data_IF_869687147736
#
_entry.id   IF_869687147736
#
_cell.length_a   1.000
_cell.length_b   1.000
_cell.length_c   1.000
_cell.angle_alpha   90.00
_cell.angle_beta   90.00
_cell.angle_gamma   90.00
#
_symmetry.space_group_name_H-M   'P 1'
#
loop_
_entity.id
_entity.type
_entity.pdbx_description
1 polymer ?
#
# COMPACT_ATOMS: atom_id res chain seq x y z
N UNK A 1 5.00 -25.23 31.22
CA UNK A 1 4.16 -24.34 30.75
C UNK A 1 5.21 -23.43 29.11
N UNK A 2 5.24 -23.84 27.70
CA UNK A 2 5.92 -23.16 27.04
C UNK A 2 5.20 -21.39 26.74
N UNK A 3 5.41 -20.83 27.03
CA UNK A 3 5.32 -19.10 26.33
C UNK A 3 4.75 -19.49 25.36
N UNK A 4 3.12 -18.75 25.07
CA UNK A 4 2.64 -19.13 24.14
C UNK A 4 3.45 -18.28 23.07
N UNK A 5 4.35 -18.51 21.56
CA UNK A 5 4.62 -18.31 20.53
C UNK A 5 3.62 -17.00 20.04
N UNK A 6 4.40 -15.98 20.45
CA UNK A 6 3.46 -14.69 20.00
C UNK A 6 3.41 -14.38 18.67
N UNK A 7 3.82 -15.13 17.40
CA UNK A 7 3.85 -14.98 16.08
C UNK A 7 2.70 -14.75 15.96
N UNK A 8 2.59 -13.86 15.19
CA UNK A 8 1.31 -12.91 14.53
C UNK A 8 0.58 -12.21 15.20
N UNK A 9 1.23 -11.65 16.48
CA UNK A 9 0.96 -10.48 17.29
C UNK A 9 0.62 -9.45 16.43
N UNK A 10 -0.03 -8.60 16.83
CA UNK A 10 -0.27 -6.76 16.29
C UNK A 10 1.05 -5.87 15.94
N UNK A 11 2.39 -6.44 17.34
CA UNK A 11 3.50 -6.00 17.16
C UNK A 11 4.38 -6.86 15.28
N UNK A 12 4.03 -8.22 15.53
CA UNK A 12 5.17 -8.44 14.26
C UNK A 12 3.87 -7.98 12.76
N UNK A 13 2.89 -7.97 12.91
CA UNK A 13 1.99 -7.54 11.63
C UNK A 13 2.38 -6.45 11.03
N UNK A 14 2.81 -5.09 12.31
CA UNK A 14 3.28 -3.79 12.09
C UNK A 14 4.72 -4.52 11.79
N UNK A 15 5.64 -4.80 11.95
CA UNK A 15 6.94 -4.71 11.84
C UNK A 15 7.12 -5.25 10.41
N UNK A 16 6.03 -6.30 9.75
CA UNK A 16 5.89 -6.98 8.66
C UNK A 16 5.43 -6.23 7.36
N UNK A 17 4.57 -5.45 8.01
CA UNK A 17 4.48 -4.10 7.36
C UNK A 17 5.33 -2.83 6.87
N UNK A 18 6.40 -3.00 7.88
CA UNK A 18 7.61 -1.73 8.09
C UNK A 18 8.57 -2.64 7.03
N UNK A 19 8.98 -3.48 7.30
CA UNK A 19 9.73 -4.66 6.49
C UNK A 19 9.23 -4.46 4.88
N UNK A 20 8.27 -4.23 4.39
CA UNK A 20 7.67 -4.66 3.35
C UNK A 20 7.83 -3.11 2.89
N UNK A 21 7.50 -2.21 3.67
CA UNK A 21 7.39 -0.45 3.35
C UNK A 21 8.98 -0.22 2.83
N UNK A 22 9.77 -0.90 4.02
CA UNK A 22 11.45 -0.62 3.79
C UNK A 22 11.98 -1.41 2.39
N UNK A 23 11.39 -2.22 1.96
CA UNK A 23 12.18 -3.17 0.25
C UNK A 23 11.70 -2.22 -0.99
N UNK A 24 13.35 -1.87 -1.44
CA UNK A 24 13.26 -0.73 -2.39
C UNK A 24 12.38 -1.47 -3.38
N UNK A 25 11.80 -2.34 -3.97
CA UNK A 25 10.71 -2.98 -4.90
C UNK A 25 9.56 -2.89 -4.72
N UNK A 26 9.26 -2.57 -3.46
CA UNK A 26 8.11 -2.07 -3.01
C UNK A 26 7.68 -0.92 -3.55
N UNK A 27 6.16 -1.08 -4.60
CA UNK A 27 5.29 0.28 -4.82
C UNK A 27 4.59 -0.14 -4.23
N UNK A 28 3.26 1.30 -3.98
CA UNK A 28 2.49 1.72 -3.08
C UNK A 28 1.23 0.54 -3.24
N UNK A 29 0.79 0.09 -4.51
CA UNK A 29 0.17 -1.21 -4.76
C UNK A 29 0.43 -2.12 -3.43
N UNK A 30 1.58 -2.42 -3.70
CA UNK A 30 2.17 -4.03 -2.67
C UNK A 30 1.79 -3.61 -1.00
N UNK A 31 2.16 -2.33 -0.70
CA UNK A 31 1.66 -1.54 0.71
C UNK A 31 0.28 -1.52 0.57
N UNK A 32 -0.88 -0.76 0.23
CA UNK A 32 -1.81 -1.32 0.37
C UNK A 32 -2.68 -2.65 0.07
N UNK A 33 -2.44 -3.43 -0.26
CA UNK A 33 -2.42 -5.26 -0.65
C UNK A 33 -2.24 -5.73 0.67
N UNK A 34 -0.74 -5.67 0.93
CA UNK A 34 -0.21 -6.33 1.97
C UNK A 34 -1.17 -5.68 3.68
N UNK A 35 -1.35 -4.46 3.71
CA UNK A 35 -2.27 -3.63 5.08
C UNK A 35 -3.32 -4.50 4.76
N UNK A 36 -4.17 -4.71 3.72
CA UNK A 36 -5.43 -5.46 4.11
C UNK A 36 -5.56 -6.78 3.91
N UNK A 37 -4.26 -7.27 4.03
CA UNK A 37 -4.47 -8.98 4.28
C UNK A 37 -3.77 -8.91 5.55
N UNK A 38 -3.13 -7.94 6.18
CA UNK A 38 -2.36 -8.20 7.45
C UNK A 38 -3.60 -7.99 8.59
N UNK A 39 -4.35 -6.72 7.94
CA UNK A 39 -5.74 -6.35 8.72
C UNK A 39 -6.99 -7.73 9.20
N UNK A 40 -6.61 -8.35 8.29
CA UNK A 40 -7.54 -9.87 8.09
C UNK A 40 -7.03 -10.81 8.73
N UNK A 41 -5.85 -10.59 9.05
CA UNK A 41 -5.12 -11.73 9.36
C UNK A 41 -5.31 -12.13 11.01
N UNK A 42 -5.89 -13.49 10.96
CA UNK A 42 -6.32 -14.11 12.21
C UNK A 42 -5.62 -14.97 13.26
N UNK A 43 -4.76 -14.58 13.68
CA UNK A 43 -3.99 -15.24 14.61
C UNK A 43 -4.31 -16.84 15.09
N UNK A 44 -5.47 -17.35 15.48
CA UNK A 44 -6.16 -18.47 15.74
C UNK A 44 -5.76 -19.35 14.20
N UNK A 45 -5.91 -19.32 12.98
CA UNK A 45 -5.76 -19.53 12.25
C UNK A 45 -4.51 -19.50 11.39
N UNK A 46 -3.71 -18.57 11.97
CA UNK A 46 -2.08 -18.59 11.08
C UNK A 46 -2.35 -17.99 9.55
N UNK A 47 -3.83 -17.46 8.95
CA UNK A 47 -4.46 -16.96 7.81
C UNK A 47 -4.76 -15.70 7.92
N UNK A 48 -4.91 -14.90 6.71
CA UNK A 48 -5.65 -14.25 6.19
C UNK A 48 -6.44 -14.68 5.22
N UNK A 49 -7.52 -14.38 5.30
CA UNK A 49 -9.16 -14.83 4.30
C UNK A 49 -9.24 -13.26 3.46
N UNK A 50 -9.18 -13.35 2.23
CA UNK A 50 -9.25 -12.48 0.98
C UNK A 50 -9.52 -12.87 -0.23
N UNK A 51 -10.52 -12.63 -0.98
CA UNK A 51 -10.56 -13.01 -2.37
C UNK A 51 -9.96 -11.58 -3.18
N UNK A 52 -9.51 -11.65 -4.53
CA UNK A 52 -9.14 -10.82 -5.28
C UNK A 52 -10.34 -9.51 -5.53
N UNK A 53 -11.48 -9.92 -5.46
CA UNK A 53 -12.40 -8.81 -5.16
C UNK A 53 -12.58 -7.87 -4.04
N UNK A 54 -12.29 -8.84 -3.18
CA UNK A 54 -12.71 -8.08 -1.84
C UNK A 54 -10.99 -7.27 -1.86
N UNK A 55 -9.87 -7.80 -1.82
CA UNK A 55 -8.94 -6.85 -2.00
C UNK A 55 -8.77 -5.54 -3.33
N UNK A 56 -9.48 -5.72 -4.61
CA UNK A 56 -9.54 -4.81 -5.15
C UNK A 56 -10.76 -3.45 -4.80
N UNK A 57 -12.14 -3.98 -3.89
CA UNK A 57 -12.48 -3.25 -2.91
C UNK A 57 -12.02 -2.51 -1.54
N UNK A 58 -10.71 -3.10 -1.05
CA UNK A 58 -10.43 -2.92 0.04
C UNK A 58 -9.34 -1.87 -0.41
N UNK A 59 -8.27 -2.13 -1.45
CA UNK A 59 -7.40 -1.24 -2.10
C UNK A 59 -7.68 -0.24 -2.19
N UNK A 60 -8.61 0.11 -3.37
CA UNK A 60 -9.16 0.57 -4.65
C UNK A 60 -8.29 0.78 -5.78
N UNK A 61 -7.07 -0.32 -6.23
CA UNK A 61 -6.50 -0.61 -7.42
C UNK A 61 -7.62 -1.50 -8.21
N UNK A 62 -7.27 -1.41 -9.40
CA UNK A 62 -7.41 -2.64 -10.62
C UNK A 62 -7.32 -3.84 -10.01
N UNK A 63 -8.15 -4.91 -10.89
CA UNK A 63 -8.03 -6.43 -10.82
C UNK A 63 -6.59 -6.73 -10.78
N UNK A 64 -5.94 -6.39 -12.12
CA UNK A 64 -4.48 -6.70 -12.23
C UNK A 64 -3.32 -5.90 -11.24
N UNK A 65 -3.53 -5.04 -10.89
CA UNK A 65 -2.72 -4.22 -10.03
C UNK A 65 -3.04 -5.03 -8.85
N UNK A 66 -3.84 -5.50 -7.89
CA UNK A 66 -4.14 -6.45 -7.05
C UNK A 66 -2.98 -8.07 -7.10
N UNK A 67 -3.70 -8.46 -8.44
CA UNK A 67 -3.00 -9.93 -8.82
C UNK A 67 -1.53 -9.95 -8.57
N UNK A 68 -0.82 -8.65 -9.25
CA UNK A 68 0.19 -8.47 -9.75
C UNK A 68 1.10 -8.38 -8.23
N UNK A 69 0.60 -7.03 -7.84
CA UNK A 69 1.12 -7.54 -6.07
C UNK A 69 1.09 -8.40 -5.10
N UNK A 70 -0.31 -9.22 -4.97
CA UNK A 70 0.24 -10.38 -4.80
C UNK A 70 0.96 -11.34 -5.22
N UNK A 71 1.08 -11.79 -6.17
CA UNK A 71 1.81 -12.80 -6.80
C UNK A 71 3.38 -11.80 -6.32
N UNK A 72 4.35 -10.63 -6.95
CA UNK A 72 5.13 -10.22 -6.36
C UNK A 72 5.36 -10.25 -4.92
N UNK A 73 4.59 -9.86 -4.12
CA UNK A 73 4.24 -9.92 -2.44
C UNK A 73 4.98 -11.72 -2.21
N UNK A 74 4.14 -12.68 -2.88
CA UNK A 74 4.41 -14.00 -2.60
C UNK A 74 5.82 -14.79 -3.07
N UNK A 75 6.37 -14.13 -4.39
CA UNK A 75 7.38 -14.14 -4.74
C UNK A 75 8.78 -13.63 -4.30
N UNK A 76 8.65 -12.97 -3.25
CA UNK A 76 9.43 -12.22 -2.70
C UNK A 76 9.15 -12.80 -1.34
N UNK A 77 8.50 -13.67 -0.92
CA UNK A 77 8.68 -14.68 0.68
C UNK A 77 8.01 -13.98 1.61
N UNK A 78 7.55 -12.90 1.51
CA UNK A 78 6.47 -11.90 2.29
C UNK A 78 4.96 -12.25 2.68
N UNK A 79 4.31 -13.31 1.99
CA UNK A 79 3.10 -14.44 2.23
C UNK A 79 3.46 -15.79 1.31
N UNK A 80 3.13 -16.58 1.71
CA UNK A 80 2.33 -17.74 1.39
C UNK A 80 1.20 -17.77 1.14
N UNK A 81 0.92 -17.82 -0.28
CA UNK A 81 -0.67 -17.58 -0.84
C UNK A 81 -1.38 -19.52 -1.10
N UNK A 82 -2.30 -19.61 -0.57
CA UNK A 82 -3.55 -20.94 -1.08
C UNK A 82 -4.22 -20.63 -1.70
N UNK A 83 -4.21 -20.84 -2.93
CA UNK A 83 -5.74 -20.62 -3.79
C UNK A 83 -6.90 -20.95 -3.50
N UNK A 84 -8.15 -20.08 -3.43
CA UNK A 84 -8.89 -20.23 -3.07
C UNK A 84 -10.02 -20.95 -4.00
N UNK A 85 -10.96 -22.08 -4.39
CA UNK A 85 -11.68 -22.37 -5.52
C UNK A 85 -12.71 -22.08 -5.60
N UNK A 86 -13.85 -22.08 -5.98
CA UNK A 86 -15.11 -21.39 -6.29
C UNK A 86 -15.61 -20.50 -5.08
N UNK A 87 -16.58 -20.63 -4.45
CA UNK A 87 -16.65 -19.16 -3.00
C UNK A 87 -16.06 -19.43 -2.33
N UNK A 88 -14.73 -20.29 -2.46
CA UNK A 88 -13.83 -20.08 -1.35
C UNK A 88 -12.81 -18.60 -1.48
N UNK A 89 -12.45 -17.88 -0.85
CA UNK A 89 -11.83 -17.12 -0.96
C UNK A 89 -9.82 -17.00 -0.68
N UNK A 90 -9.10 -16.50 -1.38
CA UNK A 90 -7.93 -17.26 -1.40
C UNK A 90 -7.29 -16.79 0.40
N UNK A 91 -6.52 -17.85 0.74
CA UNK A 91 -5.62 -17.57 2.09
C UNK A 91 -4.33 -17.54 1.97
N UNK A 92 -4.15 -16.29 3.04
CA UNK A 92 -2.21 -15.99 2.69
C UNK A 92 -2.05 -15.98 3.97
N UNK A 93 -0.99 -16.57 4.10
CA UNK A 93 -0.19 -16.92 5.83
C UNK A 93 1.12 -15.75 5.63
N UNK A 94 1.40 -14.86 6.13
CA UNK A 94 2.19 -13.85 6.24
C UNK A 94 3.46 -14.47 7.18
N UNK A 95 4.61 -14.47 6.50
CA UNK A 95 6.03 -15.22 6.64
C UNK A 95 6.39 -14.11 7.94
N UNK A 96 6.42 -14.18 9.18
CA UNK A 96 6.70 -13.25 10.18
C UNK A 96 8.49 -13.74 10.76
N UNK A 97 9.05 -14.94 9.67
CA UNK A 97 10.24 -15.10 9.49
C UNK A 97 11.29 -14.42 9.10
N UNK A 98 10.69 -13.48 8.22
CA UNK A 98 11.29 -12.20 7.89
C UNK A 98 12.05 -11.15 8.37
N UNK A 99 11.48 -10.84 9.71
CA UNK A 99 11.48 -9.86 10.60
C UNK A 99 12.71 -10.45 11.59
N UNK A 100 13.05 -12.15 11.97
CA UNK A 100 14.24 -12.26 12.53
C UNK A 100 14.90 -12.93 11.36
N UNK A 101 16.13 -11.77 10.99
CA UNK A 101 17.03 -11.71 10.96
C UNK A 101 17.72 -12.49 11.86
N UNK A 102 18.62 -13.38 11.87
CA UNK A 102 19.35 -14.22 12.52
C UNK A 102 20.43 -13.07 12.51
N UNK A 103 21.03 -12.82 14.06
CA UNK A 103 21.77 -12.00 14.06
C UNK A 103 23.05 -12.65 13.52
N UNK A 104 23.78 -11.92 12.58
CA UNK A 104 25.13 -12.39 12.62
C UNK A 104 25.93 -12.48 13.57
N UNK A 105 25.52 -13.55 14.38
CA UNK A 105 26.34 -14.19 15.55
C UNK A 105 26.30 -15.72 15.63
N UNK A 106 25.74 -16.26 14.24
CA UNK A 106 25.56 -17.90 14.59
C UNK A 106 26.98 -17.87 13.80
N UNK A 107 27.72 -18.53 14.58
CA UNK A 107 29.65 -18.94 14.56
C UNK A 107 29.33 -20.05 13.36
N UNK A 108 30.06 -19.71 12.58
CA UNK A 108 30.37 -20.99 11.37
C UNK A 108 30.15 -21.99 11.59
N UNK A 109 29.37 -23.27 11.37
CA UNK A 109 29.84 -24.49 11.50
C UNK A 109 30.06 -24.83 10.37
N UNK A 110 31.44 -24.78 9.92
CA UNK A 110 32.51 -25.28 8.93
C UNK A 110 31.99 -26.99 9.00
N UNK A 111 31.37 -27.47 7.75
CA UNK A 111 31.73 -28.86 7.85
C UNK A 111 33.22 -29.54 7.41
N UNK A 112 33.24 -30.62 7.59
CA UNK A 112 34.73 -31.50 7.66
C UNK A 112 35.78 -31.07 8.99
N UNK A 113 36.27 -31.76 9.25
CA UNK A 113 37.28 -32.27 9.85
C UNK A 113 37.49 -33.74 10.05
N UNK A 114 37.70 -33.94 8.45
CA UNK A 114 38.58 -35.64 8.07
C UNK A 114 40.06 -35.62 8.63
N UNK A 115 40.08 -36.00 9.69
CA UNK A 115 41.55 -35.80 10.29
C UNK A 115 43.04 -35.63 9.27
N UNK A 116 44.22 -35.27 10.67
CA UNK A 116 45.44 -35.54 10.56
C UNK A 116 46.59 -34.98 9.96
N UNK A 117 46.96 -33.77 10.66
CA UNK A 117 48.58 -34.30 10.57
C UNK A 117 48.74 -33.09 12.02
N UNK A 118 49.66 -34.03 12.42
CA UNK A 118 51.01 -33.65 13.26
C UNK A 118 52.11 -33.19 12.59
N UNK A 119 52.08 -31.70 13.59
CA UNK A 119 54.01 -31.31 13.73
C UNK A 119 53.88 -29.51 13.99
N UNK A 120 53.94 -29.89 15.34
CA UNK A 120 53.94 -28.41 15.82
C UNK A 120 55.82 -28.19 15.59
N UNK A 121 56.25 -26.77 16.40
CA UNK A 121 56.13 -25.21 16.01
C UNK A 121 57.81 -24.65 16.02
N UNK A 122 56.88 -22.75 16.43
CA UNK A 122 58.31 -22.04 16.23
C UNK A 122 57.55 -20.84 16.44
N UNK A 123 57.44 -20.26 17.41
CA UNK A 123 57.97 -19.09 18.08
C UNK A 123 58.56 -17.96 16.97
N UNK A 124 58.15 -16.48 17.64
CA UNK A 124 57.81 -15.63 18.93
C UNK A 124 57.99 -14.48 18.23
N UNK A 125 56.83 -13.14 18.37
CA UNK A 125 57.24 -12.42 18.99
C UNK A 125 56.29 -10.74 18.99
N UNK A 126 55.36 -10.86 20.01
CA UNK A 126 55.15 -9.53 20.85
C UNK A 126 54.73 -8.31 20.04
N UNK A 127 53.55 -7.76 19.98
CA UNK A 127 53.05 -6.17 20.69
C UNK A 127 51.65 -6.46 21.38
N UNK A 128 51.85 -6.56 22.37
CA UNK A 128 51.56 -5.67 23.65
C UNK A 128 50.45 -4.51 23.60
N UNK A 129 49.35 -4.54 24.83
CA UNK A 129 47.80 -4.39 24.79
C UNK A 129 48.03 -2.57 24.88
N UNK A 130 46.82 -2.00 24.81
CA UNK A 130 46.24 -1.19 25.49
C UNK A 130 44.67 -1.00 24.73
N UNK A 131 43.08 -0.35 25.26
CA UNK A 131 43.31 -0.13 26.53
C UNK A 131 41.57 -0.72 26.98
N UNK A 132 41.23 -0.77 27.85
CA UNK A 132 39.38 -1.14 28.50
C UNK A 132 39.28 -0.20 28.86
N UNK A 133 38.64 1.01 28.41
CA UNK A 133 37.04 1.42 29.68
C UNK A 133 36.18 2.36 29.38
N UNK A 134 35.07 1.61 29.78
CA UNK A 134 33.51 2.25 29.15
C UNK A 134 33.22 3.63 29.74
N UNK A 135 32.02 3.86 29.29
CA UNK A 135 31.67 5.61 30.52
C UNK A 135 30.73 6.02 29.35
N UNK A 136 29.38 6.77 29.88
CA UNK A 136 28.65 7.80 29.40
C UNK A 136 27.97 7.56 28.19
N UNK A 137 26.17 6.94 28.14
CA UNK A 137 25.47 8.03 28.68
C UNK A 137 25.27 8.76 27.93
N UNK A 138 24.30 9.09 27.12
CA UNK A 138 23.67 10.36 26.34
C UNK A 138 22.58 9.81 25.93
N UNK A 139 21.19 9.99 26.81
CA UNK A 139 19.99 10.38 26.58
C UNK A 139 19.36 11.29 25.52
N UNK A 140 18.32 11.31 24.63
CA UNK A 140 17.70 12.25 24.01
C UNK A 140 16.52 12.04 24.80
N UNK A 141 15.88 12.92 25.69
CA UNK A 141 14.92 13.75 25.88
C UNK A 141 14.27 14.10 24.16
N UNK A 142 13.16 13.25 23.86
CA UNK A 142 12.11 13.67 22.81
C UNK A 142 10.91 13.63 23.57
N UNK A 143 10.45 14.57 24.18
CA UNK A 143 8.90 14.95 24.41
C UNK A 143 8.39 15.73 23.50
N UNK A 144 7.95 15.20 22.62
CA UNK A 144 7.29 15.34 21.32
C UNK A 144 5.88 15.54 21.75
N UNK A 145 5.16 16.93 21.85
CA UNK A 145 4.23 17.47 21.96
C UNK A 145 3.31 17.71 20.88
N UNK A 146 2.40 16.90 20.62
CA UNK A 146 1.39 16.74 19.65
C UNK A 146 0.11 16.56 20.06
N UNK A 147 -0.48 17.64 20.26
CA UNK A 147 -2.15 17.78 20.63
C UNK A 147 -3.10 17.77 19.35
N UNK A 148 -3.79 16.69 19.17
CA UNK A 148 -5.14 17.07 18.30
C UNK A 148 -5.00 16.88 16.86
N UNK A 149 -5.27 15.61 16.49
CA UNK A 149 -6.37 15.62 15.37
C UNK A 149 -5.94 15.64 13.77
N UNK A 150 -5.92 14.37 13.21
CA UNK A 150 -6.15 13.87 11.80
C UNK A 150 -6.94 12.90 11.33
N UNK A 151 -7.95 13.35 10.92
CA UNK A 151 -8.70 12.47 10.13
C UNK A 151 -8.37 11.48 9.02
N UNK A 152 -8.95 10.32 9.58
CA UNK A 152 -8.47 9.17 8.54
C UNK A 152 -9.42 9.57 7.03
N UNK A 153 -8.71 9.62 6.33
CA UNK A 153 -8.89 9.27 4.69
C UNK A 153 -8.86 7.63 4.07
N UNK A 154 -9.13 6.85 4.39
CA UNK A 154 -9.29 5.44 3.95
C UNK A 154 -9.80 5.59 2.46
N UNK A 155 -9.35 5.38 1.10
CA UNK A 155 -9.81 5.42 -0.09
C UNK A 155 -9.49 4.34 -1.16
N UNK A 156 -10.60 3.42 -0.91
CA UNK A 156 -10.98 2.45 -2.15
C UNK A 156 -11.70 2.61 -3.01
N UNK A 157 -11.22 2.85 -4.27
CA UNK A 157 -12.15 2.12 -5.10
C UNK A 157 -12.22 0.76 -5.98
N UNK A 158 -12.59 -0.07 -6.00
CA UNK A 158 -13.73 -0.73 -6.95
C UNK A 158 -13.13 0.04 -8.46
N UNK A 159 -13.02 -0.58 -9.68
CA UNK A 159 -14.29 -1.42 -10.18
C UNK A 159 -14.06 -2.31 -11.40
N UNK A 160 -15.07 -3.29 -12.19
CA UNK A 160 -14.78 -4.25 -13.00
C UNK A 160 -14.72 -3.64 -14.11
N UNK A 161 -14.03 -3.38 -15.32
CA UNK A 161 -14.32 -4.55 -16.19
C UNK A 161 -15.52 -3.94 -17.42
N UNK A 162 -15.11 -3.39 -18.41
CA UNK A 162 -15.68 -3.46 -20.18
C UNK A 162 -14.23 -3.52 -20.85
N UNK A 163 -15.02 -4.20 -21.91
CA UNK A 163 -13.59 -4.98 -23.00
C UNK A 163 -13.29 -3.76 -23.91
N UNK A 164 -11.69 -4.30 -24.19
CA UNK A 164 -11.34 -4.45 -25.79
C UNK A 164 -10.57 -2.53 -26.10
N UNK A 165 -9.81 -2.18 -25.93
CA UNK A 165 -8.87 -1.58 -26.76
C UNK A 165 -7.06 -1.70 -26.39
N UNK A 166 -6.18 -1.57 -26.59
CA UNK A 166 -5.03 -1.56 -26.37
C UNK A 166 -4.43 -1.67 -24.98
N UNK A 167 -3.35 -2.23 -24.77
CA UNK A 167 -2.47 -1.91 -23.48
C UNK A 167 -1.56 -1.15 -23.84
N UNK A 168 -2.20 0.48 -23.44
CA UNK A 168 -1.87 1.76 -23.10
C UNK A 168 -0.73 1.51 -21.48
N UNK A 169 -0.29 1.61 -21.25
CA UNK A 169 0.87 1.66 -20.15
C UNK A 169 -0.02 3.10 -19.54
N UNK A 170 -0.69 2.93 -18.04
CA UNK A 170 -1.30 3.84 -17.15
C UNK A 170 0.14 4.94 -17.10
N UNK A 171 -0.02 6.59 -17.24
CA UNK A 171 0.67 7.38 -17.54
C UNK A 171 1.48 7.25 -16.03
N UNK A 172 2.68 7.70 -15.23
CA UNK A 172 3.42 7.44 -14.04
C UNK A 172 2.39 8.65 -13.16
N UNK A 173 1.81 8.84 -12.24
CA UNK A 173 1.36 9.51 -11.77
C UNK A 173 2.02 10.10 -10.93
N UNK A 174 2.24 11.49 -11.49
CA UNK A 174 3.16 12.73 -10.76
C UNK A 174 3.03 12.88 -9.07
N UNK A 175 4.04 13.38 -8.70
CA UNK A 175 4.03 13.51 -7.52
C UNK A 175 4.12 14.42 -6.21
N UNK A 176 3.22 15.58 -7.59
CA UNK A 176 2.80 16.93 -7.54
C UNK A 176 1.47 17.20 -7.58
N UNK A 177 0.89 18.01 -7.08
CA UNK A 177 -0.75 18.69 -7.31
C UNK A 177 -0.62 19.21 -8.86
N UNK A 178 -1.37 19.19 -9.80
CA UNK A 178 -1.61 19.34 -11.05
C UNK A 178 -3.00 20.04 -11.61
N UNK A 179 -2.49 21.39 -12.79
CA UNK A 179 -3.78 21.81 -13.08
C UNK A 179 -4.16 20.36 -14.10
N UNK A 180 -5.55 20.58 -14.00
CA UNK A 180 -6.47 19.91 -15.19
C UNK A 180 -7.49 20.35 -15.68
N UNK A 181 -8.02 19.85 -16.80
CA UNK A 181 -9.18 20.24 -17.19
C UNK A 181 -10.21 18.36 -17.46
N UNK A 182 -11.42 18.67 -17.17
CA UNK A 182 -12.51 17.34 -17.68
C UNK A 182 -12.36 17.83 -19.04
N UNK A 183 -12.05 16.54 -19.74
CA UNK A 183 -12.44 16.94 -21.44
C UNK A 183 -13.16 15.73 -21.92
N UNK A 184 -13.69 14.79 -20.86
CA UNK A 184 -15.15 13.87 -21.19
C UNK A 184 -15.51 13.08 -20.05
N UNK A 185 -16.60 13.27 -19.49
CA UNK A 185 -17.82 13.01 -18.61
C UNK A 185 -18.70 12.24 -19.15
N UNK A 186 -19.04 11.19 -18.23
CA UNK A 186 -20.51 10.14 -18.70
C UNK A 186 -20.68 9.52 -17.27
N UNK A 187 -22.03 9.38 -17.18
CA UNK A 187 -22.55 8.58 -15.82
C UNK A 187 -22.31 7.04 -16.20
N UNK A 188 -22.18 6.56 -15.83
CA UNK A 188 -21.78 4.93 -15.83
C UNK A 188 -22.74 4.53 -14.88
N UNK A 189 -23.24 2.99 -14.84
CA UNK A 189 -24.10 2.53 -14.02
C UNK A 189 -24.12 1.01 -13.82
N UNK A 190 -23.58 0.60 -12.38
CA UNK A 190 -22.72 -0.92 -12.36
C UNK A 190 -23.56 -1.24 -10.94
N UNK A 191 -24.96 -2.15 -11.85
CA UNK A 191 -25.88 -2.55 -10.99
C UNK A 191 -26.81 -1.65 -9.99
N UNK A 192 -26.83 -1.47 -9.00
CA UNK A 192 -27.66 -0.69 -8.29
C UNK A 192 -27.04 1.01 -7.96
N UNK A 193 -25.79 1.35 -8.29
CA UNK A 193 -24.84 2.06 -8.21
C UNK A 193 -24.67 2.90 -9.53
N UNK A 194 -24.35 4.71 -9.49
CA UNK A 194 -23.66 5.45 -10.21
C UNK A 194 -22.99 6.29 -9.93
N UNK A 195 -22.05 6.46 -11.27
CA UNK A 195 -21.05 6.90 -11.14
C UNK A 195 -20.44 8.22 -12.37
N UNK A 196 -20.27 9.15 -11.93
CA UNK A 196 -19.62 10.12 -12.70
C UNK A 196 -18.44 9.83 -12.87
N UNK A 197 -17.92 9.27 -14.39
CA UNK A 197 -17.04 9.04 -14.55
C UNK A 197 -16.35 10.03 -15.40
N UNK A 198 -14.93 10.51 -15.46
CA UNK A 198 -14.77 11.84 -15.73
C UNK A 198 -12.83 11.52 -16.55
N UNK A 199 -13.28 12.22 -17.40
CA UNK A 199 -11.05 11.81 -18.02
C UNK A 199 -10.77 13.50 -18.03
N UNK A 200 -9.83 13.64 -17.51
CA UNK A 200 -9.26 14.57 -16.80
C UNK A 200 -7.95 14.69 -17.88
N UNK A 201 -7.25 15.62 -18.76
CA UNK A 201 -6.57 16.21 -19.33
C UNK A 201 -5.46 17.30 -18.34
N UNK A 202 -3.89 16.69 -17.89
CA UNK A 202 -2.90 17.04 -17.57
C UNK A 202 -2.55 18.44 -18.51
N UNK A 203 -1.72 19.73 -17.86
CA UNK A 203 -1.01 20.40 -18.57
C UNK A 203 0.28 19.28 -20.00
N UNK A 204 0.86 18.48 -19.24
CA UNK A 204 1.94 17.50 -19.86
C UNK A 204 1.01 16.91 -20.94
N UNK A 205 -0.23 16.90 -21.39
CA UNK A 205 -0.52 15.88 -21.86
C UNK A 205 -1.12 14.71 -21.63
N UNK A 206 -1.18 14.30 -20.65
CA UNK A 206 -1.81 13.03 -20.29
C UNK A 206 -3.06 13.11 -20.04
N UNK A 207 -3.32 12.15 -19.93
CA UNK A 207 -4.81 12.00 -19.31
C UNK A 207 -5.11 11.16 -18.31
N UNK A 208 -6.13 11.36 -17.24
CA UNK A 208 -6.00 10.33 -16.01
C UNK A 208 -7.92 10.17 -16.04
N UNK A 209 -9.01 9.03 -15.57
CA UNK A 209 -10.43 8.77 -15.46
C UNK A 209 -10.08 9.05 -14.42
N UNK A 210 -11.62 9.31 -13.67
CA UNK A 210 -11.56 9.57 -12.38
C UNK A 210 -12.80 9.37 -11.76
N UNK A 211 -13.55 7.98 -11.53
CA UNK A 211 -14.93 7.87 -10.60
C UNK A 211 -15.54 8.69 -9.68
N UNK A 212 -16.53 9.01 -9.48
CA UNK A 212 -16.98 9.25 -7.84
C UNK A 212 -18.72 8.77 -8.36
N UNK A 213 -18.52 8.28 -7.32
CA UNK A 213 -20.09 7.68 -6.89
C UNK A 213 -20.78 8.66 -6.48
N UNK A 214 -22.16 8.94 -7.11
CA UNK A 214 -22.95 9.81 -6.70
C UNK A 214 -24.56 9.05 -6.13
N UNK A 215 -24.92 7.78 -6.26
CA UNK A 215 -25.85 7.31 -6.08
C UNK A 215 -25.33 5.80 -6.17
N UNK A 216 -25.63 5.27 -4.26
CA UNK A 216 -25.46 3.82 -4.14
C UNK A 216 -25.88 3.28 -2.73
N UNK A 217 -26.61 2.05 -2.94
CA UNK A 217 -27.00 1.47 -1.74
C UNK A 217 -26.29 1.82 -0.28
N UNK A 218 -25.10 1.68 -0.88
CA UNK A 218 -23.97 1.48 0.43
C UNK A 218 -23.82 2.96 1.31
N UNK A 219 -23.94 3.00 2.48
CA UNK A 219 -24.42 4.35 3.02
C UNK A 219 -22.64 5.06 2.60
N UNK A 220 -21.71 4.08 3.10
CA UNK A 220 -20.58 4.87 2.89
C UNK A 220 -19.91 5.02 1.78
N UNK A 221 -20.13 4.93 1.00
CA UNK A 221 -19.84 4.99 -0.91
C UNK A 221 -20.67 6.05 -1.22
N UNK A 222 -21.86 6.35 -0.72
CA UNK A 222 -23.04 7.32 -1.07
C UNK A 222 -22.63 8.31 -0.20
N UNK A 223 -22.08 8.72 1.16
CA UNK A 223 -21.04 9.74 1.80
C UNK A 223 -19.82 9.97 1.12
N UNK A 224 -19.06 8.96 1.29
CA UNK A 224 -17.81 9.39 0.18
C UNK A 224 -17.67 9.97 -1.09
N UNK A 225 -18.62 9.40 -1.78
CA UNK A 225 -19.05 9.71 -2.88
C UNK A 225 -19.77 11.67 -3.17
N UNK A 226 -20.91 11.63 -2.02
CA UNK A 226 -21.57 12.85 -1.96
C UNK A 226 -20.76 14.10 -2.17
N UNK A 227 -19.58 13.48 -0.66
CA UNK A 227 -18.68 14.71 -0.22
C UNK A 227 -17.21 14.83 -1.32
N UNK A 228 -16.95 13.86 -2.37
CA UNK A 228 -16.45 13.93 -3.34
C UNK A 228 -16.86 15.23 -4.44
N UNK A 229 -18.07 14.96 -4.58
CA UNK A 229 -18.61 15.70 -5.62
C UNK A 229 -19.00 16.95 -5.22
N UNK A 230 -19.35 17.50 -3.71
CA UNK A 230 -19.51 18.72 -3.42
C UNK A 230 -17.91 19.22 -3.31
N UNK A 231 -17.07 18.53 -3.40
CA UNK A 231 -15.71 19.21 -3.61
C UNK A 231 -15.34 19.49 -4.67
N UNK A 232 -16.11 18.90 -5.71
CA UNK A 232 -15.99 19.10 -7.28
C UNK A 232 -16.43 20.46 -7.61
N UNK A 233 -17.94 20.42 -7.19
CA UNK A 233 -18.61 21.71 -7.41
C UNK A 233 -18.28 22.51 -6.88
N UNK A 234 -17.52 22.61 -5.43
CA UNK A 234 -16.61 23.63 -4.99
C UNK A 234 -15.62 24.23 -5.92
N UNK A 235 -14.58 23.70 -6.48
CA UNK A 235 -13.39 23.90 -7.21
C UNK A 235 -13.87 24.13 -8.76
N UNK A 236 -14.97 23.46 -9.19
CA UNK A 236 -15.37 24.30 -10.25
C UNK A 236 -16.65 25.68 -10.30
N UNK A 237 -16.58 25.59 -9.20
CA UNK A 237 -17.58 27.40 -8.79
C UNK A 237 -19.18 26.91 -9.29
N UNK A 238 -18.90 25.81 -9.17
CA UNK A 238 -20.90 25.76 -9.84
C UNK A 238 -21.58 25.17 -8.37
N UNK A 239 -22.78 25.83 -8.72
CA UNK A 239 -23.95 25.48 -7.91
C UNK A 239 -24.66 24.02 -7.95
N UNK A 240 -24.67 23.37 -8.87
CA UNK A 240 -25.19 22.38 -9.28
C UNK A 240 -24.96 21.88 -10.81
N UNK A 241 -24.38 20.13 -10.56
CA UNK A 241 -24.25 19.28 -12.17
C UNK A 241 -25.73 18.95 -11.88
N UNK A 242 -26.20 19.82 -13.24
CA UNK A 242 -27.46 18.92 -14.17
C UNK A 242 -27.05 17.71 -14.67
N UNK A 243 -26.13 17.91 -15.77
CA UNK A 243 -25.66 17.04 -16.79
C UNK A 243 -24.07 16.77 -16.96
N UNK A 244 -23.40 15.81 -16.87
CA UNK A 244 -22.43 15.39 -17.41
C UNK A 244 -21.50 16.64 -17.72
N UNK A 245 -21.44 17.11 -18.70
CA UNK A 245 -20.93 17.88 -19.53
C UNK A 245 -20.88 19.27 -19.00
N UNK A 246 -21.73 20.06 -17.33
CA UNK A 246 -21.42 21.03 -17.12
C UNK A 246 -19.81 21.04 -16.37
N UNK A 247 -19.37 20.26 -15.73
CA UNK A 247 -17.89 20.24 -15.34
C UNK A 247 -16.81 20.09 -16.60
N UNK A 248 -17.23 20.23 -17.92
CA UNK A 248 -16.13 19.53 -19.04
C UNK A 248 -15.33 21.64 -19.28
N UNK A 249 -13.83 21.31 -19.51
CA UNK A 249 -13.52 22.37 -19.82
C UNK A 249 -13.01 23.61 -19.14
N UNK A 250 -13.54 23.47 -17.56
CA UNK A 250 -13.51 24.27 -16.51
C UNK A 250 -11.93 23.94 -15.74
N UNK A 251 -10.65 24.89 -15.84
CA UNK A 251 -9.46 24.34 -15.16
C UNK A 251 -9.58 24.45 -13.06
N UNK A 252 -8.96 22.85 -12.82
CA UNK A 252 -9.16 22.89 -11.65
C UNK A 252 -7.66 22.32 -11.35
N UNK A 253 -7.55 22.65 -9.95
CA UNK A 253 -6.35 21.81 -9.51
C UNK A 253 -6.49 20.23 -8.46
N UNK A 254 -5.80 19.51 -9.04
CA UNK A 254 -6.00 17.87 -8.61
C UNK A 254 -4.38 17.94 -7.94
N UNK A 255 -5.03 17.41 -6.24
CA UNK A 255 -4.10 17.23 -5.76
C UNK A 255 -3.65 15.91 -5.78
N UNK A 256 -2.55 15.49 -5.02
CA UNK A 256 -1.65 14.16 -5.09
C UNK A 256 -2.66 13.13 -4.48
N UNK A 257 -3.74 13.54 -3.45
CA UNK A 257 -4.67 12.66 -2.85
C UNK A 257 -5.78 12.47 -3.87
N UNK A 258 -5.91 12.88 -5.29
CA UNK A 258 -6.83 12.65 -5.96
C UNK A 258 -8.63 13.90 -5.30
N UNK A 259 -7.90 14.95 -4.84
CA UNK A 259 -8.86 15.99 -4.22
C UNK A 259 -9.18 17.10 -5.09
N UNK A 260 -10.11 17.66 -5.02
CA UNK A 260 -10.07 18.78 -6.17
C UNK A 260 -10.56 20.18 -5.69
N UNK A 261 -9.77 21.00 -5.73
CA UNK A 261 -9.27 22.76 -5.39
C UNK A 261 -9.56 23.58 -6.31
N UNK A 262 -10.21 24.52 -6.54
CA UNK A 262 -10.55 26.25 -7.04
C UNK A 262 -9.12 26.33 -8.08
N UNK A 263 -8.68 26.38 -8.97
CA UNK A 263 -7.40 26.64 -9.88
C UNK A 263 -8.30 28.34 -9.48
N UNK A 264 -7.04 29.20 -8.79
CA UNK A 264 -7.28 29.78 -8.93
C UNK A 264 -6.63 31.31 -9.49
N UNK A 265 -6.71 31.59 -10.57
CA UNK A 265 -6.27 32.20 -11.89
C UNK A 265 -5.73 33.52 -11.29
N UNK A 266 -4.78 33.70 -11.19
CA UNK A 266 -4.05 35.28 -10.80
C UNK A 266 -4.52 36.21 -12.24
#
# INVERSE_FOLDING_TARGET
MSKPDHAGGPVDRIELLGAIIDDERVRLIHIKTARHILKRYYQKHGNARASVSFLQQATGLTRGSVASATEDLVAWGYFTRVMGSGKRPSEYHPNFSVLHTPDATSVLGSPDDTKSSVLQPQDEIVLRSRDAKSGSVLQPQEQTHLLVSATARDKVNTSAAGAGSGLSAAPARASEDRVARFIDSAIEVDGDDQFLTLVAEFDEGDTEEFSICFQSNEQEFQDSGQRRLERLKIALDLNDIREPSDVLGIPLLITMTDDFLPFEAA
#
